data_IF_778108476850
#
_entry.id   IF_778108476850
#
_cell.length_a   1.000
_cell.length_b   1.000
_cell.length_c   1.000
_cell.angle_alpha   90.00
_cell.angle_beta   90.00
_cell.angle_gamma   90.00
#
_symmetry.space_group_name_H-M   'P 1'
#
loop_
_entity.id
_entity.type
_entity.pdbx_description
1 polymer ?
#
# COMPACT_ATOMS: atom_id res chain seq x y z
N UNK A 1 -16.99 2.26 -7.11
CA UNK A 1 -16.42 3.36 -6.49
C UNK A 1 -17.71 4.11 -6.09
N UNK A 2 -18.02 4.19 -4.42
CA UNK A 2 -19.32 4.88 -3.99
C UNK A 2 -18.99 5.80 -3.15
N UNK A 3 -19.48 6.84 -3.27
CA UNK A 3 -19.47 7.89 -2.27
C UNK A 3 -20.29 7.28 -0.72
N UNK A 4 -18.97 7.55 0.65
CA UNK A 4 -19.86 6.81 1.28
C UNK A 4 -19.47 7.57 2.32
N UNK A 5 -19.95 7.90 3.92
CA UNK A 5 -19.77 8.18 5.18
C UNK A 5 -19.02 7.32 6.01
N UNK A 6 -17.33 7.29 5.97
CA UNK A 6 -16.60 6.79 7.26
C UNK A 6 -16.67 7.30 8.24
N UNK A 7 -16.85 6.41 9.48
CA UNK A 7 -16.42 7.27 10.97
C UNK A 7 -14.71 6.19 11.39
N UNK A 8 -13.73 7.59 11.38
CA UNK A 8 -12.85 7.82 12.39
C UNK A 8 -12.90 6.48 13.62
N UNK A 9 -12.50 5.18 13.76
CA UNK A 9 -12.61 4.84 14.91
C UNK A 9 -11.22 4.61 15.46
N UNK A 10 -9.85 5.10 15.06
CA UNK A 10 -8.41 5.12 15.35
C UNK A 10 -7.55 6.05 14.60
N UNK A 11 -6.75 6.50 15.18
CA UNK A 11 -5.87 7.38 14.01
C UNK A 11 -4.98 7.72 14.99
N UNK A 12 -4.18 7.51 15.16
CA UNK A 12 -2.36 7.30 15.97
C UNK A 12 -1.09 7.24 14.98
N UNK A 13 0.03 7.87 15.68
CA UNK A 13 1.25 7.60 14.71
C UNK A 13 2.05 6.30 15.38
N UNK A 14 2.20 5.78 14.52
CA UNK A 14 3.28 4.32 14.64
C UNK A 14 4.49 4.19 14.16
N UNK A 15 4.89 5.46 13.04
CA UNK A 15 6.25 5.46 12.79
C UNK A 15 6.82 7.12 12.49
N UNK A 16 8.24 7.09 12.60
CA UNK A 16 8.53 8.71 12.26
C UNK A 16 7.22 8.76 10.86
N UNK A 17 6.60 10.23 11.08
CA UNK A 17 5.79 11.14 10.01
C UNK A 17 4.71 9.76 9.70
N UNK A 18 4.50 9.01 10.16
CA UNK A 18 3.43 7.85 9.55
C UNK A 18 2.28 7.65 10.51
N UNK A 19 1.16 7.43 10.47
CA UNK A 19 0.05 7.09 10.86
C UNK A 19 -0.87 5.93 10.44
N UNK A 20 -1.60 5.49 11.30
CA UNK A 20 -2.63 4.52 11.26
C UNK A 20 -3.77 5.09 11.17
N UNK A 21 -5.03 4.91 10.02
CA UNK A 21 -5.83 5.26 10.37
C UNK A 21 -7.27 3.97 10.49
N UNK A 22 -8.16 3.57 11.01
CA UNK A 22 -8.89 2.73 11.28
C UNK A 22 -10.75 3.46 11.19
N UNK A 23 -11.13 2.96 9.73
CA UNK A 23 -12.26 3.89 9.28
C UNK A 23 -13.05 2.57 9.45
N UNK A 24 -14.52 2.79 10.17
CA UNK A 24 -15.95 1.88 9.93
C UNK A 24 -17.10 2.63 9.12
N UNK A 25 -17.62 1.77 8.81
CA UNK A 25 -19.20 1.83 7.97
C UNK A 25 -19.32 1.25 6.54
N UNK A 26 -20.04 1.64 5.26
CA UNK A 26 -19.89 0.96 4.16
C UNK A 26 -18.88 0.60 3.76
N UNK A 27 -17.76 -0.45 3.34
CA UNK A 27 -16.90 -0.63 2.71
C UNK A 27 -17.05 -1.83 1.53
N UNK A 28 -18.38 -2.25 1.17
CA UNK A 28 -18.71 -3.54 0.78
C UNK A 28 -18.39 -3.72 -0.73
N UNK A 29 -17.80 -2.13 -1.10
CA UNK A 29 -17.54 -2.64 -2.30
C UNK A 29 -15.99 -2.37 -2.48
N UNK A 30 -14.68 -2.72 -1.15
CA UNK A 30 -13.61 -3.18 -1.74
C UNK A 30 -13.20 -4.19 -1.74
N UNK A 31 -12.96 -4.90 -2.77
CA UNK A 31 -13.55 -6.33 -3.13
C UNK A 31 -11.72 -7.19 -3.90
N UNK A 32 -11.01 -6.09 -3.79
CA UNK A 32 -9.49 -6.51 -4.14
C UNK A 32 -8.65 -5.72 -3.53
N UNK A 33 -7.52 -6.86 -3.10
CA UNK A 33 -6.09 -5.97 -2.45
C UNK A 33 -5.36 -5.00 -3.12
N UNK A 34 -5.29 -3.99 -2.88
CA UNK A 34 -4.50 -2.68 -2.77
C UNK A 34 -5.41 -1.58 -3.63
N UNK A 35 -6.45 -1.80 -3.89
CA UNK A 35 -7.50 -0.53 -3.97
C UNK A 35 -6.89 0.18 -2.66
N UNK A 36 -7.77 1.48 -3.10
CA UNK A 36 -7.80 2.82 -2.58
C UNK A 36 -8.77 3.95 -2.41
N UNK A 37 -8.89 4.39 -1.05
CA UNK A 37 -10.24 5.11 -1.09
C UNK A 37 -9.54 6.88 -1.33
N UNK A 38 -10.21 7.44 -1.97
CA UNK A 38 -10.18 9.10 -2.13
C UNK A 38 -11.08 10.03 -0.46
N UNK A 39 -10.17 10.59 0.10
CA UNK A 39 -10.65 11.37 1.46
C UNK A 39 -10.96 12.83 0.56
N UNK A 40 -12.39 13.42 1.44
CA UNK A 40 -12.36 15.13 1.51
C UNK A 40 -11.43 15.24 2.85
N UNK A 41 -10.66 16.39 2.55
CA UNK A 41 -10.54 16.71 3.54
C UNK A 41 -11.16 18.75 3.50
N UNK A 42 -11.63 19.30 4.42
CA UNK A 42 -12.22 20.14 4.70
C UNK A 42 -10.89 20.90 4.29
N UNK A 43 -11.00 22.60 3.73
CA UNK A 43 -10.52 23.57 3.07
C UNK A 43 -9.56 22.56 2.08
N UNK A 44 -9.15 21.72 1.31
CA UNK A 44 -8.58 20.99 0.41
C UNK A 44 -9.29 21.05 -0.70
N UNK A 45 -8.90 21.42 -2.38
CA UNK A 45 -10.10 21.21 -3.23
C UNK A 45 -10.07 19.91 -4.02
N UNK A 46 -8.61 18.96 -3.87
CA UNK A 46 -8.58 17.62 -4.15
C UNK A 46 -8.85 17.07 -2.75
N UNK A 47 -9.50 15.78 -3.45
CA UNK A 47 -9.42 14.44 -2.12
C UNK A 47 -7.86 13.87 -1.96
N UNK A 48 -7.58 13.43 -1.05
CA UNK A 48 -6.11 12.65 -0.48
C UNK A 48 -6.56 11.00 -0.98
N UNK A 49 -5.89 10.71 -2.38
CA UNK A 49 -5.77 8.93 -2.56
C UNK A 49 -4.87 8.42 -1.27
N UNK A 50 -5.49 7.58 -0.97
CA UNK A 50 -5.06 6.28 0.72
C UNK A 50 -5.12 4.91 0.00
N UNK A 51 -4.21 4.11 0.18
CA UNK A 51 -3.74 2.80 0.12
C UNK A 51 -4.81 1.85 0.98
N UNK A 52 -5.45 1.18 0.71
CA UNK A 52 -6.14 0.25 1.77
C UNK A 52 -5.31 -0.83 2.53
N UNK A 53 -4.59 -0.71 3.39
CA UNK A 53 -3.84 -2.05 4.07
C UNK A 53 -4.57 -2.96 4.28
N UNK A 54 -5.85 -2.72 4.78
CA UNK A 54 -6.49 -4.05 4.94
C UNK A 54 -8.30 -3.62 5.01
N UNK A 55 -9.20 -4.46 4.88
CA UNK A 55 -10.28 -4.29 4.72
C UNK A 55 -11.05 -5.44 5.40
N UNK A 56 -11.42 -5.74 6.78
CA UNK A 56 -12.11 -6.51 6.93
C UNK A 56 -13.22 -6.41 8.55
N UNK A 57 -14.39 -7.35 8.69
CA UNK A 57 -15.85 -6.71 9.37
C UNK A 57 -15.42 -5.40 9.42
N UNK A 58 -16.01 -4.72 8.27
CA UNK A 58 -16.61 -3.13 8.37
C UNK A 58 -16.04 -2.35 8.59
N UNK A 59 -14.25 -2.53 8.76
CA UNK A 59 -13.71 -1.91 8.64
C UNK A 59 -12.48 -1.73 7.77
N UNK A 60 -12.07 -0.37 7.30
CA UNK A 60 -10.65 -0.15 6.88
C UNK A 60 -9.64 0.33 7.68
N UNK A 61 -8.52 -0.30 7.04
CA UNK A 61 -7.50 0.65 7.64
C UNK A 61 -6.52 0.79 6.65
N UNK A 62 -6.26 2.65 6.66
CA UNK A 62 -5.41 2.76 5.81
C UNK A 62 -4.05 3.61 6.53
N UNK A 63 -2.90 3.67 5.92
CA UNK A 63 -1.69 3.98 6.45
C UNK A 63 -1.19 4.45 5.82
N UNK A 64 -0.55 6.09 6.33
CA UNK A 64 -0.23 7.38 5.61
C UNK A 64 0.66 8.26 5.75
N UNK A 65 1.78 8.09 5.10
CA UNK A 65 2.64 9.44 5.78
C UNK A 65 2.63 11.19 5.43
N UNK A 66 3.02 11.79 6.48
CA UNK A 66 3.22 13.06 6.10
C UNK A 66 3.93 13.83 5.17
N UNK A 67 3.01 14.19 4.03
CA UNK A 67 3.43 14.80 2.72
C UNK A 67 3.37 16.53 2.22
N UNK A 68 1.92 17.17 3.28
CA UNK A 68 1.86 18.47 3.10
C UNK A 68 1.07 18.71 3.88
N UNK A 69 0.13 19.84 3.73
CA UNK A 69 -0.61 20.38 4.50
C UNK A 69 -1.89 19.42 4.61
N UNK A 70 -2.76 18.15 3.28
CA UNK A 70 -4.00 17.87 3.91
C UNK A 70 -3.67 16.66 4.65
N UNK A 71 -2.41 15.97 4.25
CA UNK A 71 -2.08 14.88 5.20
C UNK A 71 -1.84 15.24 7.01
N UNK A 72 -1.32 16.70 7.08
CA UNK A 72 -1.16 17.16 8.48
C UNK A 72 -2.56 16.99 9.31
N UNK A 73 -3.14 18.20 8.60
CA UNK A 73 -4.77 18.10 8.79
C UNK A 73 -5.42 16.58 9.11
N UNK A 74 -5.31 15.58 8.17
CA UNK A 74 -5.27 14.28 8.82
C UNK A 74 -5.67 13.93 10.17
N UNK A 75 -3.80 14.36 10.85
CA UNK A 75 -3.33 14.04 11.94
C UNK A 75 -4.06 14.78 13.33
N UNK A 76 -5.18 15.72 12.85
CA UNK A 76 -5.94 16.48 13.68
C UNK A 76 -7.44 15.86 13.52
N UNK A 77 -7.60 14.78 12.92
CA UNK A 77 -8.93 14.43 12.98
C UNK A 77 -9.15 12.92 13.97
N UNK A 78 -9.98 13.33 14.66
CA UNK A 78 -10.07 12.34 16.20
C UNK A 78 -10.98 11.30 15.77
N UNK A 79 -11.37 10.01 16.50
CA UNK A 79 -11.81 8.84 16.70
C UNK A 79 -13.52 9.91 16.93
N UNK A 80 -14.19 9.28 16.12
CA UNK A 80 -15.74 9.56 16.27
C UNK A 80 -15.91 10.35 15.08
N UNK A 81 -15.18 11.28 14.78
CA UNK A 81 -15.41 11.71 13.14
C UNK A 81 -15.77 11.19 12.01
N UNK A 82 -16.26 12.08 11.42
CA UNK A 82 -16.73 11.51 9.79
C UNK A 82 -16.37 11.98 8.48
N UNK A 83 -16.18 11.26 8.04
CA UNK A 83 -15.06 11.52 6.68
C UNK A 83 -16.12 11.01 5.39
N UNK A 84 -16.27 12.19 4.29
CA UNK A 84 -16.70 11.86 3.03
C UNK A 84 -15.27 11.11 1.99
N UNK A 85 -15.99 10.08 1.47
CA UNK A 85 -14.97 9.21 0.97
C UNK A 85 -15.27 8.70 -0.36
N UNK A 86 -14.67 9.05 -1.38
CA UNK A 86 -14.72 7.71 -2.46
C UNK A 86 -14.35 6.59 -1.83
N UNK A 87 -15.12 5.41 -1.97
CA UNK A 87 -14.50 3.80 -1.48
C UNK A 87 -14.17 3.01 -2.51
N UNK A 88 -13.06 1.91 -2.66
CA UNK A 88 -13.00 1.27 -3.83
C UNK A 88 -13.31 1.98 -4.89
N UNK A 89 -11.67 2.69 -5.43
CA UNK A 89 -11.04 3.23 -6.23
C UNK A 89 -9.67 2.19 -6.16
N UNK A 90 -9.48 2.43 -7.72
CA UNK A 90 -8.35 1.31 -8.91
C UNK A 90 -8.66 0.04 -9.08
N UNK A 91 -7.85 -0.74 -9.52
CA UNK A 91 -8.18 -2.08 -9.87
C UNK A 91 -7.74 -3.26 -8.36
N UNK A 92 -6.71 -2.41 -7.56
CA UNK A 92 -6.44 -3.83 -6.74
C UNK A 92 -5.40 -5.20 -7.40
N UNK A 93 -5.35 -5.92 -6.74
CA UNK A 93 -3.86 -6.50 -7.36
C UNK A 93 -5.13 -7.85 -7.20
N UNK A 94 -4.67 -8.75 -8.26
CA UNK A 94 -5.61 -10.55 -8.52
C UNK A 94 -4.73 -10.99 -8.02
N UNK A 95 -4.66 -11.69 -6.83
CA UNK A 95 -3.59 -12.83 -6.43
C UNK A 95 -4.17 -14.42 -7.19
N UNK A 96 -5.28 -14.34 -7.83
CA UNK A 96 -4.82 -15.53 -8.38
C UNK A 96 -3.89 -15.67 -9.23
N UNK A 97 -3.74 -14.94 -9.93
CA UNK A 97 -2.73 -14.78 -11.00
C UNK A 97 -1.03 -15.35 -10.09
N UNK A 98 -0.86 -15.11 -8.85
CA UNK A 98 0.19 -15.61 -8.21
C UNK A 98 0.36 -17.42 -8.36
N UNK A 99 1.63 -17.78 -9.06
CA UNK A 99 2.16 -19.01 -9.09
C UNK A 99 3.52 -19.21 -8.33
N UNK A 100 4.39 -19.93 -7.95
CA UNK A 100 5.57 -20.46 -8.01
C UNK A 100 5.91 -19.84 -6.19
N UNK A 101 7.00 -19.19 -6.44
CA UNK A 101 7.65 -18.37 -5.08
C UNK A 101 7.09 -17.38 -5.39
N UNK A 102 6.65 -16.48 -4.31
CA UNK A 102 5.89 -15.02 -4.38
C UNK A 102 6.36 -13.96 -3.54
N UNK A 103 6.80 -12.98 -3.79
CA UNK A 103 7.29 -11.98 -3.46
C UNK A 103 6.10 -10.93 -3.28
N UNK A 104 6.21 -10.11 -2.07
CA UNK A 104 5.00 -8.95 -1.79
C UNK A 104 6.41 -7.89 -1.52
N UNK A 105 6.70 -6.31 -2.37
CA UNK A 105 7.47 -6.14 -2.11
C UNK A 105 7.08 -4.56 -2.08
N UNK A 106 7.42 -3.74 -0.87
CA UNK A 106 7.05 -2.08 -0.36
C UNK A 106 8.02 -1.51 0.06
N UNK A 107 8.13 -0.21 -1.05
CA UNK A 107 8.86 1.03 -0.95
C UNK A 107 7.81 2.09 0.49
N UNK A 108 8.30 2.37 1.71
CA UNK A 108 7.99 2.74 2.49
C UNK A 108 6.00 2.74 2.31
N UNK A 109 5.35 3.66 2.08
CA UNK A 109 4.07 3.48 2.55
C UNK A 109 3.41 2.96 1.57
N UNK A 110 4.29 2.34 0.67
CA UNK A 110 3.84 0.97 -0.20
C UNK A 110 4.14 -0.42 0.84
N UNK A 111 4.75 -0.38 2.08
CA UNK A 111 4.32 -1.55 2.37
C UNK A 111 3.18 -1.44 3.10
N UNK A 112 2.21 -0.76 3.20
CA UNK A 112 0.58 -1.11 3.92
C UNK A 112 -0.17 -1.69 2.82
N UNK A 113 -0.78 -1.37 1.73
CA UNK A 113 -1.24 -2.19 0.51
C UNK A 113 -0.62 -3.87 0.23
N UNK A 114 0.93 -3.55 0.46
CA UNK A 114 1.58 -4.80 0.26
C UNK A 114 0.96 -5.49 1.21
N UNK A 115 0.47 -5.50 2.89
CA UNK A 115 0.04 -6.17 3.62
C UNK A 115 -1.28 -6.74 3.49
N UNK A 116 -1.94 -5.97 2.62
CA UNK A 116 -3.42 -6.73 2.51
C UNK A 116 -3.61 -7.78 1.14
N UNK A 117 -2.66 -7.55 0.12
CA UNK A 117 -1.81 -8.68 -0.63
C UNK A 117 -1.73 -9.70 -0.12
N UNK A 118 -0.62 -9.75 0.90
CA UNK A 118 -0.32 -11.21 1.76
C UNK A 118 -1.22 -11.79 2.30
N UNK A 119 -1.75 -11.10 2.97
CA UNK A 119 -3.17 -11.73 3.87
C UNK A 119 -4.11 -12.20 2.51
N UNK A 120 -4.14 -11.55 1.47
CA UNK A 120 -5.02 -12.35 0.29
C UNK A 120 -4.23 -13.37 -0.47
N UNK A 121 -3.25 -13.40 -0.57
CA UNK A 121 -2.38 -14.50 -0.55
C UNK A 121 -2.49 -16.07 0.16
N UNK A 122 -2.43 -15.12 1.27
CA UNK A 122 -2.89 -16.51 2.01
C UNK A 122 -4.25 -17.45 2.33
N UNK A 123 -4.96 -16.19 2.34
CA UNK A 123 -6.53 -17.07 2.88
C UNK A 123 -7.12 -17.45 1.29
N UNK A 124 -6.70 -16.97 -0.08
CA UNK A 124 -6.97 -17.60 -1.47
C UNK A 124 -6.44 -18.29 -1.95
N UNK A 125 -5.45 -18.36 -2.00
CA UNK A 125 -4.22 -19.14 -2.55
C UNK A 125 -3.30 -20.39 -1.40
N UNK A 126 -3.32 -20.14 -0.20
CA UNK A 126 -2.32 -20.73 0.87
C UNK A 126 -0.99 -20.67 0.61
N UNK A 127 -0.73 -19.50 -0.12
CA UNK A 127 0.33 -19.14 -0.53
C UNK A 127 1.22 -18.07 0.64
N UNK A 128 1.69 -18.32 1.36
CA UNK A 128 3.12 -17.56 2.41
C UNK A 128 3.90 -16.54 1.53
N UNK A 129 3.81 -15.04 1.12
CA UNK A 129 4.69 -14.53 0.17
C UNK A 129 6.15 -14.13 1.08
N UNK A 130 6.96 -14.41 0.87
CA UNK A 130 7.99 -13.57 1.23
C UNK A 130 8.00 -12.15 0.96
N UNK A 131 8.15 -10.99 2.22
CA UNK A 131 7.88 -9.69 2.14
C UNK A 131 9.17 -9.27 2.60
N UNK A 132 9.40 -8.09 1.39
CA UNK A 132 10.64 -7.38 1.23
C UNK A 132 10.04 -5.85 1.38
N UNK A 133 10.76 -5.40 2.41
CA UNK A 133 10.39 -3.68 2.74
C UNK A 133 11.67 -3.41 2.79
N UNK A 134 11.14 -1.71 1.98
CA UNK A 134 12.43 -0.97 1.99
C UNK A 134 11.93 0.71 2.65
N UNK A 135 12.78 1.50 3.47
CA UNK A 135 12.51 2.46 3.99
C UNK A 135 13.40 3.33 4.16
N UNK A 136 13.45 4.51 4.95
CA UNK A 136 14.94 5.29 4.15
C UNK A 136 15.63 5.14 6.09
N UNK A 137 15.06 4.45 7.13
CA UNK A 137 15.75 4.38 8.34
C UNK A 137 14.99 3.79 9.22
N UNK A 138 15.30 3.24 10.30
CA UNK A 138 14.59 2.16 11.31
C UNK A 138 13.59 2.82 11.84
N UNK A 139 13.51 4.32 12.32
CA UNK A 139 11.99 4.95 12.51
C UNK A 139 10.98 5.12 11.44
N UNK A 140 11.20 4.89 10.60
CA UNK A 140 10.20 4.92 9.22
C UNK A 140 9.73 3.45 9.08
N UNK A 141 10.08 2.03 9.60
CA UNK A 141 9.91 1.00 9.64
C UNK A 141 8.43 0.77 10.36
N UNK A 142 7.50 0.50 9.01
CA UNK A 142 6.13 -0.45 9.49
C UNK A 142 6.23 -1.64 9.32
N UNK A 143 4.37 -2.54 10.15
CA UNK A 143 3.94 -3.55 9.29
C UNK A 143 4.81 -4.88 9.68
N UNK A 144 6.51 -5.16 10.09
CA UNK A 144 7.67 -6.05 9.98
C UNK A 144 6.61 -7.07 11.21
N UNK A 145 5.96 -6.67 11.84
CA UNK A 145 5.77 -7.70 13.31
C UNK A 145 4.65 -8.09 12.88
N UNK A 146 3.81 -7.32 12.15
CA UNK A 146 2.29 -7.96 11.53
C UNK A 146 3.18 -9.24 10.16
N UNK A 147 3.79 -8.91 9.27
CA UNK A 147 3.89 -9.81 8.16
C UNK A 147 4.84 -11.13 8.56
N UNK A 148 5.49 -10.74 9.73
CA UNK A 148 6.51 -11.95 10.87
C UNK A 148 5.17 -13.07 11.23
N UNK A 149 4.06 -12.36 11.75
CA UNK A 149 3.02 -13.04 12.52
C UNK A 149 1.71 -13.87 11.58
N UNK A 150 1.99 -13.24 10.17
CA UNK A 150 1.37 -14.20 9.17
C UNK A 150 2.63 -15.24 8.82
N UNK A 151 3.40 -15.45 8.98
CA UNK A 151 4.58 -16.53 8.95
C UNK A 151 5.38 -16.05 7.73
N UNK A 152 4.75 -14.50 7.12
CA UNK A 152 6.11 -14.49 6.14
C UNK A 152 7.39 -14.34 6.32
N UNK A 153 8.20 -14.59 5.16
CA UNK A 153 9.87 -14.68 5.85
C UNK A 153 10.05 -13.15 5.26
N UNK A 154 10.47 -12.13 6.50
CA UNK A 154 9.96 -10.69 6.02
C UNK A 154 11.62 -10.13 6.17
N UNK A 155 12.22 -9.38 5.33
CA UNK A 155 13.42 -9.04 5.10
C UNK A 155 13.17 -7.09 5.17
N UNK A 156 13.51 -6.27 5.49
CA UNK A 156 13.81 -4.96 5.86
C UNK A 156 15.46 -4.52 5.22
N UNK A 157 15.16 -3.55 4.10
CA UNK A 157 16.34 -2.74 3.80
C UNK A 157 16.13 -1.54 4.59
N UNK A 158 17.08 -0.68 4.90
CA UNK A 158 17.08 0.64 5.20
C UNK A 158 18.09 1.82 4.40
N UNK A 159 17.79 2.82 3.78
CA UNK A 159 19.00 3.71 2.91
C UNK A 159 19.78 4.04 3.91
N UNK A 160 19.84 4.08 5.47
CA UNK A 160 21.21 4.64 6.14
C UNK A 160 21.90 3.10 6.71
N UNK A 161 21.04 1.91 6.59
CA UNK A 161 21.20 0.75 7.67
C UNK A 161 20.97 0.58 8.84
N UNK A 162 20.47 1.76 9.44
CA UNK A 162 20.08 1.50 10.76
C UNK A 162 19.06 0.51 10.97
N UNK A 163 18.44 -0.19 10.34
CA UNK A 163 17.89 -1.42 10.50
C UNK A 163 17.85 -2.62 9.09
N UNK A 164 17.84 -3.83 9.22
CA UNK A 164 17.75 -5.22 8.22
C UNK A 164 19.42 -4.27 6.80
N UNK A 165 19.15 -5.15 6.19
CA UNK A 165 20.22 -4.70 4.86
C UNK A 165 20.65 -3.27 5.09
N UNK A 166 21.68 -2.77 4.71
CA UNK A 166 21.71 -1.05 4.14
C UNK A 166 21.45 -1.25 2.48
N UNK A 167 20.66 -0.45 2.18
CA UNK A 167 20.53 -0.20 0.32
C UNK A 167 19.37 0.10 0.66
N UNK A 168 18.85 -0.50 -0.72
CA UNK A 168 17.65 -0.69 -1.23
C UNK A 168 16.81 -1.54 -0.73
N UNK A 169 15.78 -2.06 -1.27
CA UNK A 169 14.76 -3.34 -0.99
C UNK A 169 15.48 -4.16 -2.55
N UNK A 170 15.88 -3.53 -3.58
CA UNK A 170 15.93 -4.36 -4.61
C UNK A 170 17.33 -4.77 -4.38
N UNK A 171 18.04 -4.69 -3.65
CA UNK A 171 19.03 -5.29 -3.39
C UNK A 171 19.28 -6.43 -2.47
N UNK A 172 18.36 -6.84 -2.07
CA UNK A 172 18.06 -8.06 -1.40
C UNK A 172 17.12 -9.05 -2.30
N UNK A 173 16.94 -8.99 -3.57
CA UNK A 173 16.87 -9.49 -4.35
C UNK A 173 17.52 -10.20 -5.34
N UNK A 174 17.65 -11.58 -5.27
CA UNK A 174 18.19 -12.60 -6.67
C UNK A 174 17.75 -12.68 -8.35
N UNK A 175 18.53 -12.15 -9.31
CA UNK A 175 17.79 -12.38 -10.00
C UNK A 175 16.90 -13.90 -10.42
N UNK A 176 15.97 -14.10 -11.15
CA UNK A 176 14.95 -15.24 -10.97
C UNK A 176 14.37 -15.78 -9.23
N UNK A 177 14.83 -15.28 -8.53
CA UNK A 177 14.78 -15.65 -7.25
C UNK A 177 12.78 -15.73 -7.00
N UNK A 178 12.04 -14.84 -7.44
CA UNK A 178 11.09 -15.18 -7.37
C UNK A 178 10.09 -15.97 -8.63
N UNK A 179 9.32 -16.15 -8.60
CA UNK A 179 8.58 -16.47 -9.79
C UNK A 179 7.02 -15.90 -10.30
N UNK A 180 6.51 -14.93 -9.19
CA UNK A 180 5.54 -13.79 -9.22
C UNK A 180 6.04 -12.89 -8.29
N UNK A 181 5.61 -11.54 -8.58
CA UNK A 181 5.93 -10.33 -7.77
C UNK A 181 4.90 -9.51 -8.01
N UNK A 182 4.60 -8.91 -6.35
CA UNK A 182 3.49 -7.85 -6.00
C UNK A 182 4.74 -6.74 -5.42
N UNK A 183 4.11 -5.64 -6.22
CA UNK A 183 5.14 -4.32 -5.92
C UNK A 183 4.55 -2.90 -5.53
N UNK A 184 4.95 -2.62 -4.66
CA UNK A 184 4.15 -1.10 -4.47
C UNK A 184 4.89 -0.29 -3.65
N UNK A 185 5.44 0.76 -4.61
CA UNK A 185 6.05 2.03 -4.20
C UNK A 185 6.97 3.23 -5.27
N UNK A 186 7.86 3.17 -4.95
CA UNK A 186 8.49 4.06 -6.00
C UNK A 186 8.57 3.92 -7.59
N UNK A 187 8.52 4.64 -8.29
CA UNK A 187 8.93 4.11 -9.99
C UNK A 187 10.13 3.42 -10.00
N UNK A 188 11.61 3.96 -9.73
CA UNK A 188 12.78 3.33 -9.90
C UNK A 188 12.61 2.14 -9.07
N UNK A 189 12.49 1.92 -8.19
CA UNK A 189 11.90 0.70 -7.16
C UNK A 189 11.33 -0.29 -8.26
N UNK A 190 10.14 -0.18 -8.76
CA UNK A 190 9.15 -1.33 -9.35
C UNK A 190 9.80 -1.17 -11.08
N UNK A 191 10.71 -0.34 -11.51
CA UNK A 191 11.20 -0.94 -12.56
C UNK A 191 12.95 -1.87 -12.38
N UNK A 192 13.45 -1.81 -11.14
CA UNK A 192 14.39 -2.43 -10.92
C UNK A 192 13.93 -4.14 -10.81
N UNK A 193 12.56 -4.37 -10.02
CA UNK A 193 11.46 -5.31 -9.51
C UNK A 193 11.27 -6.10 -10.56
N UNK A 194 10.33 -5.29 -11.45
CA UNK A 194 10.09 -5.27 -12.66
C UNK A 194 11.18 -6.27 -14.08
N UNK A 195 12.72 -6.38 -13.45
CA UNK A 195 13.91 -7.19 -14.36
C UNK A 195 14.27 -8.34 -13.63
N UNK A 196 14.07 -8.55 -12.05
CA UNK A 196 14.25 -9.78 -11.33
C UNK A 196 13.21 -10.68 -11.81
N UNK A 197 11.78 -10.29 -11.83
CA UNK A 197 10.90 -10.95 -12.03
C UNK A 197 10.47 -11.31 -13.29
N UNK A 198 9.88 -12.21 -13.98
CA UNK A 198 9.70 -12.70 -15.05
C UNK A 198 7.75 -12.34 -15.36
N UNK A 199 7.36 -12.12 -13.92
CA UNK A 199 5.98 -12.28 -13.94
C UNK A 199 5.70 -11.22 -12.78
N UNK A 200 4.67 -10.47 -12.69
CA UNK A 200 4.18 -9.92 -11.56
C UNK A 200 3.03 -8.61 -11.38
N UNK A 201 2.58 -8.23 -10.37
CA UNK A 201 1.60 -6.90 -10.88
C UNK A 201 2.28 -5.26 -9.54
N UNK A 202 1.88 -3.78 -10.37
CA UNK A 202 2.68 -3.28 -9.87
C UNK A 202 1.79 -2.06 -9.52
N UNK A 203 1.91 -1.36 -8.93
CA UNK A 203 0.84 -0.11 -8.01
C UNK A 203 2.20 0.88 -7.59
N UNK A 204 2.41 1.61 -8.93
CA UNK A 204 2.83 2.66 -8.91
C UNK A 204 1.87 4.15 -8.05
N UNK A 205 3.37 4.96 -7.32
CA UNK A 205 3.08 6.19 -6.54
C UNK A 205 3.04 7.43 -7.65
N UNK A 206 1.58 7.83 -7.88
CA UNK A 206 1.45 8.88 -8.73
C UNK A 206 0.28 10.29 -7.78
N UNK A 207 0.67 11.32 -8.69
CA UNK A 207 -0.05 12.33 -8.33
C UNK A 207 -1.45 12.35 -9.13
N UNK A 208 -2.27 11.82 -7.59
CA UNK A 208 -3.61 11.90 -8.74
C UNK A 208 -4.88 13.15 -8.85
N UNK A 209 -5.49 13.77 -9.98
CA UNK A 209 -6.66 14.44 -9.56
C UNK A 209 -7.37 13.94 -9.42
N UNK A 210 -8.12 13.47 -10.81
CA UNK A 210 -9.67 13.03 -10.22
C UNK A 210 -9.88 11.32 -9.28
N UNK A 211 -8.81 10.12 -9.66
CA UNK A 211 -8.73 9.08 -8.89
C UNK A 211 -9.88 8.26 -9.21
N UNK A 212 -10.69 8.55 -10.74
CA UNK A 212 -11.71 7.77 -11.67
C UNK A 212 -10.81 7.24 -12.62
N UNK A 213 -9.77 7.46 -12.59
CA UNK A 213 -9.44 7.08 -14.41
C UNK A 213 -9.21 7.57 -15.42
N UNK A 214 -10.42 8.88 -15.70
CA UNK A 214 -11.00 9.94 -16.61
C UNK A 214 -10.37 10.90 -17.14
N UNK A 215 -9.03 11.41 -16.15
CA UNK A 215 -8.51 12.59 -16.31
C UNK A 215 -7.15 12.48 -17.33
N UNK A 216 -6.59 10.97 -16.81
CA UNK A 216 -5.35 10.58 -17.70
C UNK A 216 -3.88 11.22 -17.08
N UNK A 217 -4.65 12.36 -16.00
CA UNK A 217 -2.93 12.98 -15.38
C UNK A 217 -2.24 12.19 -14.26
N UNK A 218 -2.74 10.82 -14.22
CA UNK A 218 -1.24 9.60 -13.34
C UNK A 218 -1.18 8.70 -14.52
N UNK A 219 -1.65 8.66 -15.67
CA UNK A 219 -1.29 7.65 -16.64
C UNK A 219 0.13 7.33 -16.89
N UNK A 220 0.63 6.21 -17.10
CA UNK A 220 1.79 5.35 -16.94
C UNK A 220 2.12 5.24 -18.19
N UNK A 221 3.01 5.49 -19.26
CA UNK A 221 3.53 4.34 -20.93
C UNK A 221 4.07 2.82 -20.11
N UNK A 222 3.83 2.12 -20.60
CA UNK A 222 4.19 0.81 -19.83
C UNK A 222 4.42 -0.04 -21.46
N UNK A 223 5.33 -0.93 -21.32
CA UNK A 223 5.51 -2.13 -22.34
C UNK A 223 4.64 -2.12 -23.11
N UNK A 224 3.59 -2.35 -23.17
CA UNK A 224 2.49 -3.31 -23.64
C UNK A 224 1.41 -1.70 -23.65
N UNK A 225 1.94 -1.04 -24.07
CA UNK A 225 1.23 0.12 -23.94
C UNK A 225 0.31 1.09 -22.86
N UNK A 226 -0.33 2.14 -23.06
CA UNK A 226 -1.00 2.63 -21.50
C UNK A 226 -2.42 1.93 -20.99
#
# INVERSE_FOLDING_TARGET
MKKVTLKIEKNIRIARRTFEMVLSGDVSDVKMPGQFINIKIDGFYLRRPMSISECENEKLTIIYKLRGAGTEKMTELSAGAKLDVLCAAGNGFDVRKAKGRVAVIGGGSGAAPMYGVAKALIAENGIVPAALLGFGSEDEVILRDRFEALGCNTAIATSDGSAGIKGNVTDMIEPKEFDYAFGCGPEAMLKTVSQFTDDGQYSFEARMACGYGVCFGCSRQMKSGV
#
